data_IF_172542966122
#
_entry.id   IF_172542966122
#
_cell.length_a   1.000
_cell.length_b   1.000
_cell.length_c   1.000
_cell.angle_alpha   90.00
_cell.angle_beta   90.00
_cell.angle_gamma   90.00
#
_symmetry.space_group_name_H-M   'P 1'
#
loop_
_entity.id
_entity.type
_entity.pdbx_description
1 polymer ?
#
# COMPACT_ATOMS: atom_id res chain seq x y z
N UNK A 1 -14.68 3.37 -9.85
CA UNK A 1 -15.75 2.99 -8.46
C UNK A 1 -16.02 3.69 -7.21
N UNK A 2 -17.33 3.92 -7.32
CA UNK A 2 -17.51 4.99 -6.02
C UNK A 2 -18.20 3.88 -4.91
N UNK A 3 -17.93 3.92 -3.72
CA UNK A 3 -18.21 3.67 -2.65
C UNK A 3 -18.11 2.03 -2.45
N UNK A 4 -17.10 1.34 -2.67
CA UNK A 4 -16.27 0.43 -2.42
C UNK A 4 -14.99 0.34 -1.43
N UNK A 5 -15.63 0.14 -0.25
CA UNK A 5 -14.29 -0.69 0.53
C UNK A 5 -13.41 -1.68 0.07
N UNK A 6 -12.46 -1.99 0.76
CA UNK A 6 -11.50 -2.92 0.55
C UNK A 6 -10.92 -3.01 -0.82
N UNK A 7 -11.01 -1.67 -1.82
CA UNK A 7 -10.33 -1.58 -2.87
C UNK A 7 -8.86 -1.12 -3.15
N UNK A 8 -7.97 -1.82 -2.84
CA UNK A 8 -6.65 -0.85 -2.78
C UNK A 8 -5.94 -1.03 -4.40
N UNK A 9 -5.77 0.47 -4.79
CA UNK A 9 -5.33 0.42 -5.79
C UNK A 9 -3.61 0.80 -6.12
N UNK A 10 -2.76 -0.04 -6.31
CA UNK A 10 -1.71 0.12 -6.79
C UNK A 10 -0.41 0.18 -7.80
N UNK A 11 0.24 0.67 -7.93
CA UNK A 11 1.27 0.41 -9.59
C UNK A 11 1.48 2.08 -9.97
N UNK A 12 1.19 1.69 -11.39
CA UNK A 12 1.02 2.51 -12.44
C UNK A 12 -0.44 3.70 -12.31
N UNK A 13 -1.19 3.17 -12.02
CA UNK A 13 -2.52 3.57 -11.59
C UNK A 13 -2.69 4.63 -10.16
N UNK A 14 -1.61 4.95 -8.94
CA UNK A 14 -1.75 5.89 -8.25
C UNK A 14 -1.28 7.12 -8.77
N UNK A 15 -2.41 7.93 -8.48
CA UNK A 15 -1.90 9.35 -9.00
C UNK A 15 -0.89 10.00 -8.00
N UNK A 16 -0.08 11.01 -8.24
CA UNK A 16 0.48 11.59 -6.97
C UNK A 16 0.48 13.52 -7.55
N UNK A 17 0.99 14.35 -6.68
CA UNK A 17 1.15 15.72 -6.91
C UNK A 17 1.90 15.65 -8.20
N UNK A 18 1.92 17.16 -8.97
CA UNK A 18 2.59 17.63 -10.32
C UNK A 18 4.48 16.94 -10.16
N UNK A 19 4.71 17.08 -9.10
CA UNK A 19 6.20 16.95 -8.79
C UNK A 19 6.35 15.55 -8.22
N UNK A 20 5.75 14.59 -8.30
CA UNK A 20 5.84 13.14 -7.78
C UNK A 20 5.31 12.31 -9.20
N UNK A 21 4.67 12.58 -10.26
CA UNK A 21 4.66 12.42 -11.18
C UNK A 21 5.73 11.31 -12.03
N UNK A 22 7.00 11.86 -12.25
CA UNK A 22 7.93 10.83 -12.45
C UNK A 22 8.42 9.41 -12.01
N UNK A 23 8.74 9.62 -9.95
CA UNK A 23 8.74 9.18 -9.44
C UNK A 23 8.06 7.70 -9.18
N UNK A 24 6.64 7.97 -9.15
CA UNK A 24 5.65 6.55 -8.93
C UNK A 24 5.59 5.76 -10.60
N UNK A 25 6.13 5.84 -11.31
CA UNK A 25 6.29 5.57 -12.76
C UNK A 25 7.28 4.72 -12.47
N UNK A 26 8.17 4.46 -11.96
CA UNK A 26 9.40 3.80 -12.50
C UNK A 26 8.81 2.33 -11.42
N UNK A 27 9.60 1.53 -12.38
CA UNK A 27 9.54 -0.42 -11.39
C UNK A 27 9.35 -0.20 -10.23
N UNK A 28 10.66 0.28 -9.30
CA UNK A 28 10.88 0.24 -7.88
C UNK A 28 9.33 0.94 -7.34
N UNK A 29 9.13 1.70 -8.04
CA UNK A 29 7.58 2.73 -7.02
C UNK A 29 6.43 1.49 -7.02
N UNK A 30 6.31 0.95 -8.69
CA UNK A 30 5.28 -0.41 -8.67
C UNK A 30 5.15 -1.67 -7.49
N UNK A 31 6.54 -1.88 -7.37
CA UNK A 31 6.74 -2.86 -6.31
C UNK A 31 6.94 -2.00 -4.99
N UNK A 32 6.87 -1.36 -4.85
CA UNK A 32 6.67 -1.20 -3.10
C UNK A 32 5.19 -1.05 -2.72
N UNK A 33 4.82 0.04 -4.09
CA UNK A 33 3.36 0.21 -3.42
C UNK A 33 2.41 -1.33 -3.76
N UNK A 34 2.60 -1.60 -4.77
CA UNK A 34 2.13 -3.31 -4.41
C UNK A 34 2.65 -4.06 -3.18
N UNK A 35 3.22 -4.27 -2.89
CA UNK A 35 3.70 -4.72 -1.21
C UNK A 35 3.04 -4.30 -0.32
N UNK A 36 3.41 -2.80 -0.21
CA UNK A 36 2.22 -2.00 0.41
C UNK A 36 0.66 -2.21 0.70
N UNK A 37 -0.08 -2.22 -0.85
CA UNK A 37 -0.95 -2.96 -0.70
C UNK A 37 -1.64 -4.05 -0.03
N UNK A 38 -0.48 -5.03 -0.75
CA UNK A 38 -0.59 -6.65 -0.66
C UNK A 38 -0.64 -6.61 1.65
N UNK A 39 0.55 -6.10 1.80
CA UNK A 39 0.46 -6.76 3.31
C UNK A 39 -0.47 -5.72 4.12
N UNK A 40 -1.05 -4.54 3.44
CA UNK A 40 -2.41 -4.04 3.95
C UNK A 40 -3.53 -4.94 4.04
N UNK A 41 -3.50 -5.51 2.61
CA UNK A 41 -5.08 -6.49 2.39
C UNK A 41 -4.86 -7.50 3.84
N UNK A 42 -3.48 -8.43 3.75
CA UNK A 42 -3.07 -8.89 4.52
C UNK A 42 -3.52 -9.12 6.14
N UNK A 43 -3.16 -7.97 6.72
CA UNK A 43 -3.21 -6.91 7.99
C UNK A 43 -4.91 -6.50 8.24
N UNK A 44 -5.22 -5.85 6.94
CA UNK A 44 -6.53 -6.35 7.23
C UNK A 44 -7.42 -7.13 7.46
N UNK A 45 -7.36 -7.91 6.49
CA UNK A 45 -8.05 -9.39 6.81
C UNK A 45 -7.79 -10.17 8.28
N UNK A 46 -6.18 -9.67 9.16
CA UNK A 46 -5.90 -10.43 10.05
C UNK A 46 -7.08 -10.04 11.34
N UNK A 47 -7.14 -8.75 11.25
CA UNK A 47 -7.35 -7.45 11.88
C UNK A 47 -9.33 -7.19 12.06
N UNK A 48 -9.76 -8.03 10.80
CA UNK A 48 -11.30 -7.89 10.53
C UNK A 48 -11.54 -6.83 10.45
N UNK A 49 -10.90 -5.66 10.20
CA UNK A 49 -11.15 -4.26 9.61
C UNK A 49 -10.77 -3.99 8.27
N UNK A 50 -11.60 -2.80 7.60
CA UNK A 50 -11.27 -2.21 6.49
C UNK A 50 -9.69 -2.19 5.79
N UNK A 51 -9.56 -1.96 5.00
CA UNK A 51 -8.04 -1.46 4.23
C UNK A 51 -8.04 -0.11 4.88
N UNK A 52 -9.11 0.60 4.95
CA UNK A 52 -8.92 1.98 5.28
C UNK A 52 -8.61 2.22 6.80
N UNK A 53 -9.30 1.13 7.53
CA UNK A 53 -8.89 1.26 9.26
C UNK A 53 -7.62 0.51 9.64
N UNK A 54 -6.82 -0.29 8.53
CA UNK A 54 -5.68 -0.85 9.19
C UNK A 54 -4.45 -0.10 9.62
N UNK A 55 -4.22 -0.40 10.87
CA UNK A 55 -3.01 0.20 11.87
C UNK A 55 -1.99 0.29 11.11
N UNK A 56 -1.37 1.14 10.60
CA UNK A 56 0.09 1.78 9.98
C UNK A 56 1.74 1.00 10.69
N UNK A 57 0.74 1.26 11.96
CA UNK A 57 2.21 0.42 13.15
C UNK A 57 2.04 -1.08 12.82
N UNK A 58 0.86 -2.03 12.36
CA UNK A 58 1.27 -3.01 12.43
C UNK A 58 0.76 -3.59 10.19
N UNK A 59 0.79 -2.66 10.13
CA UNK A 59 1.32 -2.76 8.01
C UNK A 59 2.46 -2.40 8.03
N UNK A 60 3.77 -1.65 8.89
CA UNK A 60 5.06 -0.91 9.13
C UNK A 60 5.80 -2.63 9.84
N UNK A 61 4.82 -2.94 10.50
CA UNK A 61 5.20 -4.45 10.99
C UNK A 61 5.35 -5.76 10.31
N UNK A 62 4.31 -5.75 9.44
CA UNK A 62 4.28 -6.70 8.41
C UNK A 62 5.70 -6.59 7.28
N UNK A 63 5.83 -5.11 7.04
CA UNK A 63 6.57 -4.78 5.99
C UNK A 63 7.96 -4.67 6.47
N UNK A 64 8.53 -5.10 7.33
CA UNK A 64 9.76 -5.03 8.36
C UNK A 64 9.92 -6.62 8.07
N UNK A 65 9.06 -7.18 9.04
CA UNK A 65 9.24 -8.80 8.86
C UNK A 65 9.11 -9.02 7.40
N UNK A 66 9.01 -8.56 6.21
CA UNK A 66 8.97 -8.94 4.80
C UNK A 66 10.76 -8.83 4.52
N UNK A 67 11.26 -7.60 5.22
CA UNK A 67 12.46 -6.94 4.74
C UNK A 67 12.60 -6.05 4.11
N UNK A 68 11.55 -5.54 4.27
CA UNK A 68 11.20 -3.81 3.99
C UNK A 68 12.18 -2.77 4.77
N UNK A 69 12.99 -2.26 4.07
CA UNK A 69 13.61 -1.13 4.82
C UNK A 69 12.38 -0.10 4.31
N UNK A 70 11.63 0.42 6.05
CA UNK A 70 11.32 1.80 6.21
C UNK A 70 12.66 2.51 6.50
N UNK A 71 12.98 3.38 6.54
CA UNK A 71 13.83 4.50 6.52
C UNK A 71 13.30 5.95 6.25
#
# INVERSE_FOLDING_TARGET
>A
PRGVDNLLVAGRAIGGDKISHASVRNMMACTVSGQGAGAAAAVSLKQGVTTAEVSISQLQAELKRQGVRLT
#
